data_IF_520680087331
#
_entry.id   IF_520680087331
#
_cell.length_a   1.000
_cell.length_b   1.000
_cell.length_c   1.000
_cell.angle_alpha   90.00
_cell.angle_beta   90.00
_cell.angle_gamma   90.00
#
_symmetry.space_group_name_H-M   'P 1'
#
loop_
_entity.id
_entity.type
_entity.pdbx_description
1 polymer ?
#
# COMPACT_ATOMS: atom_id res chain seq x y z
N UNK A 1 -14.24 32.73 -24.31
CA UNK A 1 -12.87 31.94 -24.55
C UNK A 1 -12.23 32.70 -23.50
N UNK A 2 -11.99 31.79 -22.39
CA UNK A 2 -11.18 32.21 -21.12
C UNK A 2 -10.11 31.43 -21.25
N UNK A 3 -8.81 31.96 -22.09
CA UNK A 3 -7.36 30.93 -21.46
C UNK A 3 -7.17 31.22 -19.66
N UNK A 4 -6.84 29.96 -19.26
CA UNK A 4 -5.85 29.62 -18.49
C UNK A 4 -4.65 29.80 -18.46
N UNK A 5 -4.10 30.37 -17.73
CA UNK A 5 -2.34 30.45 -17.52
C UNK A 5 -2.30 30.30 -16.62
N UNK A 6 -1.42 28.81 -16.78
CA UNK A 6 -0.75 27.86 -15.91
C UNK A 6 0.29 28.47 -15.61
N UNK A 7 0.61 29.08 -14.70
CA UNK A 7 1.71 29.89 -13.58
C UNK A 7 2.96 28.61 -13.20
N UNK A 8 4.08 28.41 -14.17
CA UNK A 8 4.87 27.65 -13.97
C UNK A 8 5.98 28.06 -12.83
N UNK A 9 5.78 27.27 -11.53
CA UNK A 9 6.48 27.78 -10.15
C UNK A 9 7.96 27.23 -10.00
N UNK A 10 8.71 27.65 -10.92
CA UNK A 10 10.47 27.34 -11.09
C UNK A 10 10.61 27.78 -9.35
N UNK A 11 10.52 26.26 -8.61
CA UNK A 11 11.38 26.23 -7.77
C UNK A 11 12.86 26.10 -7.60
N UNK A 12 13.95 27.64 -7.71
CA UNK A 12 15.15 27.94 -7.54
C UNK A 12 15.36 27.22 -6.68
N UNK A 13 16.91 25.75 -6.63
CA UNK A 13 17.46 25.41 -5.31
C UNK A 13 18.61 26.49 -4.63
N UNK A 14 18.80 27.26 -4.00
CA UNK A 14 20.20 28.03 -4.04
C UNK A 14 20.97 26.96 -3.44
N UNK A 15 22.36 26.06 -3.93
CA UNK A 15 23.36 25.12 -3.80
C UNK A 15 24.23 26.25 -3.14
N UNK A 16 24.51 26.01 -2.14
CA UNK A 16 25.98 26.47 -1.60
C UNK A 16 27.40 25.27 -1.93
N UNK A 17 28.11 25.77 -2.18
CA UNK A 17 29.41 24.77 -2.74
C UNK A 17 30.39 25.20 -1.63
N UNK A 18 30.66 23.57 -1.20
CA UNK A 18 32.00 23.86 -0.55
C UNK A 18 32.67 22.66 -0.56
N UNK A 19 34.19 23.22 -1.26
CA UNK A 19 35.24 22.53 -1.14
C UNK A 19 35.68 21.09 -1.92
N UNK A 20 36.53 21.60 -2.63
CA UNK A 20 37.29 20.68 -3.92
C UNK A 20 38.16 20.12 -2.70
N UNK A 21 38.22 18.67 -3.10
CA UNK A 21 39.23 17.70 -2.52
C UNK A 21 39.72 16.82 -2.96
N UNK A 22 40.99 16.99 -4.24
CA UNK A 22 41.63 16.00 -5.42
C UNK A 22 42.68 15.33 -4.60
N UNK A 23 42.57 14.04 -4.69
CA UNK A 23 43.41 13.06 -4.55
C UNK A 23 43.55 12.30 -5.86
N UNK A 24 45.03 12.32 -6.24
CA UNK A 24 45.73 11.41 -7.44
C UNK A 24 46.33 10.47 -6.58
N UNK A 25 46.12 8.96 -7.30
CA UNK A 25 46.95 7.87 -7.48
C UNK A 25 46.30 6.53 -8.34
N UNK A 26 47.25 6.71 -9.56
CA UNK A 26 47.33 5.29 -10.44
C UNK A 26 47.33 4.16 -9.51
N UNK A 27 46.46 3.19 -10.09
CA UNK A 27 47.31 2.08 -10.42
C UNK A 27 46.61 0.81 -11.46
N UNK A 28 47.26 0.51 -12.20
CA UNK A 28 46.95 -0.45 -13.21
C UNK A 28 47.17 -1.64 -12.66
N UNK A 29 45.81 -2.49 -12.90
CA UNK A 29 46.27 -3.84 -12.80
C UNK A 29 44.76 -4.89 -14.16
N UNK A 30 45.88 -5.31 -15.22
CA UNK A 30 45.01 -6.02 -16.27
C UNK A 30 44.55 -7.19 -15.85
N UNK A 31 43.17 -7.02 -16.97
CA UNK A 31 42.35 -8.26 -17.55
C UNK A 31 43.24 -9.93 -17.96
N UNK A 32 42.29 -10.60 -17.58
CA UNK A 32 42.51 -11.73 -18.31
C UNK A 32 41.13 -12.23 -18.64
N UNK A 33 40.78 -11.83 -19.93
CA UNK A 33 39.30 -12.51 -20.75
C UNK A 33 39.46 -14.25 -20.36
N UNK A 34 37.46 -14.65 -20.52
CA UNK A 34 37.33 -16.34 -21.02
C UNK A 34 35.89 -15.77 -21.34
N UNK A 35 35.49 -15.86 -22.82
CA UNK A 35 34.32 -16.27 -23.18
C UNK A 35 33.78 -17.46 -22.73
N UNK A 36 32.34 -16.99 -22.46
CA UNK A 36 31.32 -18.52 -22.81
C UNK A 36 29.65 -17.35 -23.24
N UNK A 37 29.84 -17.91 -24.42
CA UNK A 37 28.37 -17.60 -25.15
C UNK A 37 26.96 -18.05 -23.98
N UNK A 38 26.21 -17.69 -23.52
CA UNK A 38 24.48 -18.01 -23.82
C UNK A 38 23.72 -17.01 -23.72
N UNK A 39 23.25 -17.01 -24.83
CA UNK A 39 21.93 -16.20 -25.93
C UNK A 39 20.59 -17.08 -24.88
N UNK A 40 20.23 -16.05 -24.22
CA UNK A 40 18.61 -16.47 -24.03
C UNK A 40 18.18 -15.08 -24.13
N UNK A 41 16.82 -15.20 -25.42
CA UNK A 41 16.29 -14.04 -25.94
C UNK A 41 15.05 -14.26 -24.82
N UNK A 42 14.76 -13.49 -24.15
CA UNK A 42 13.06 -13.60 -23.14
C UNK A 42 12.48 -12.26 -23.22
N UNK A 43 11.76 -12.21 -24.40
CA UNK A 43 10.55 -11.15 -24.38
C UNK A 43 9.69 -11.36 -23.33
N UNK A 44 9.20 -10.52 -22.54
CA UNK A 44 8.01 -11.06 -21.67
C UNK A 44 7.37 -9.64 -21.21
N UNK A 45 6.84 -9.02 -22.45
CA UNK A 45 5.87 -7.85 -22.13
C UNK A 45 4.13 -8.80 -21.39
N UNK A 46 4.56 -8.62 -20.28
CA UNK A 46 3.31 -8.52 -19.12
C UNK A 46 2.27 -7.22 -19.00
N UNK A 47 1.56 -7.39 -20.29
CA UNK A 47 0.16 -6.80 -20.30
C UNK A 47 -0.85 -7.32 -19.00
N UNK A 48 -0.34 -6.84 -17.81
CA UNK A 48 -2.00 -7.23 -16.77
C UNK A 48 -2.93 -6.47 -16.92
N UNK A 49 -4.00 -7.62 -17.78
CA UNK A 49 -5.43 -7.21 -17.53
C UNK A 49 -6.00 -8.25 -16.51
N UNK A 50 -6.42 -7.22 -15.63
CA UNK A 50 -6.66 -7.79 -14.46
C UNK A 50 -8.10 -7.83 -14.60
N UNK A 51 -8.90 -9.53 -14.75
CA UNK A 51 -9.84 -10.16 -15.12
C UNK A 51 -10.14 -10.52 -13.35
N UNK A 52 -10.99 -10.37 -12.82
CA UNK A 52 -11.40 -10.85 -11.31
C UNK A 52 -11.98 -12.35 -11.80
N UNK A 53 -11.76 -13.23 -11.87
CA UNK A 53 -11.95 -13.95 -11.82
C UNK A 53 -12.39 -14.99 -10.17
N UNK A 54 -12.93 -14.60 -9.96
CA UNK A 54 -13.80 -15.09 -8.96
C UNK A 54 -14.57 -16.65 -8.73
N UNK A 55 -13.16 -17.51 -8.18
CA UNK A 55 -13.75 -19.23 -8.80
C UNK A 55 -14.25 -19.44 -7.53
N UNK A 56 -15.58 -19.87 -7.92
CA UNK A 56 -16.57 -20.33 -6.77
C UNK A 56 -16.08 -21.89 -6.36
N UNK A 57 -15.08 -22.28 -5.79
CA UNK A 57 -15.07 -23.74 -5.40
C UNK A 57 -16.17 -24.42 -4.67
N UNK A 58 -17.06 -24.61 -4.80
CA UNK A 58 -18.22 -25.43 -4.56
C UNK A 58 -17.49 -26.65 -4.16
N UNK A 59 -17.00 -26.82 -3.35
CA UNK A 59 -17.23 -28.47 -2.62
C UNK A 59 -17.89 -28.93 -1.87
N UNK A 60 -19.22 -29.45 -2.23
CA UNK A 60 -20.07 -30.38 -1.43
C UNK A 60 -19.16 -31.65 -0.76
N UNK A 61 -19.41 -31.15 0.23
CA UNK A 61 -19.33 -32.72 1.00
C UNK A 61 -20.78 -33.30 1.48
N UNK A 62 -21.03 -34.80 1.54
CA UNK A 62 -22.08 -34.88 1.64
C UNK A 62 -22.07 -35.28 3.43
N UNK A 63 -22.81 -34.50 3.83
CA UNK A 63 -23.20 -34.41 5.44
C UNK A 63 -24.88 -33.89 5.38
N UNK A 64 -25.41 -34.23 6.05
CA UNK A 64 -26.99 -34.16 6.01
C UNK A 64 -27.17 -32.93 7.03
N UNK A 65 -26.40 -32.13 7.25
CA UNK A 65 -26.52 -30.90 7.16
C UNK A 65 -26.71 -29.65 5.74
N UNK A 66 -27.67 -29.09 6.35
CA UNK A 66 -27.64 -28.07 4.52
C UNK A 66 -26.93 -27.31 4.95
N UNK A 67 -26.19 -26.84 5.34
CA UNK A 67 -25.06 -25.93 5.25
C UNK A 67 -24.32 -25.56 4.46
N UNK A 68 -24.16 -24.42 3.72
CA UNK A 68 -23.21 -23.84 2.68
C UNK A 68 -21.75 -23.43 2.97
N UNK A 69 -21.25 -24.04 2.69
CA UNK A 69 -19.63 -23.61 3.13
C UNK A 69 -18.60 -23.33 2.06
N UNK A 70 -18.44 -21.77 1.88
CA UNK A 70 -17.94 -21.14 1.07
C UNK A 70 -16.74 -20.33 1.70
N UNK A 71 -15.85 -20.34 0.17
CA UNK A 71 -14.43 -19.50 0.33
C UNK A 71 -14.65 -17.99 -0.31
N UNK A 72 -13.81 -17.01 0.27
CA UNK A 72 -13.73 -15.84 -0.15
C UNK A 72 -12.81 -15.37 0.22
N UNK A 73 -11.90 -14.12 -0.90
CA UNK A 73 -11.18 -13.11 -0.16
C UNK A 73 -11.65 -12.03 -0.53
N UNK A 74 -10.97 -10.86 0.65
CA UNK A 74 -11.35 -9.33 0.57
C UNK A 74 -9.70 -9.40 0.76
N UNK A 75 -9.31 -7.69 0.15
CA UNK A 75 -8.01 -7.27 0.44
C UNK A 75 -8.52 -5.73 1.70
N UNK A 76 -7.87 -6.16 2.36
CA UNK A 76 -7.79 -4.84 3.53
C UNK A 76 -8.12 -3.57 2.89
N UNK A 77 -9.38 -3.02 3.78
CA UNK A 77 -10.05 -1.85 3.36
C UNK A 77 -10.79 -1.97 1.86
N UNK A 78 -11.51 -3.04 1.94
CA UNK A 78 -12.15 -3.54 1.00
C UNK A 78 -13.47 -4.11 1.23
N UNK A 79 -14.32 -3.95 0.12
CA UNK A 79 -15.93 -4.52 0.91
C UNK A 79 -16.21 -6.01 -0.16
N UNK A 80 -16.68 -6.88 0.40
CA UNK A 80 -17.67 -7.68 -0.66
C UNK A 80 -18.77 -8.28 -0.10
N UNK A 81 -19.77 -7.87 -0.68
CA UNK A 81 -21.47 -8.66 -0.31
C UNK A 81 -21.19 -9.98 -0.31
N UNK A 82 -22.02 -10.25 0.95
CA UNK A 82 -21.95 -12.22 0.95
C UNK A 82 -23.78 -12.43 0.35
N UNK A 83 -24.20 -11.25 0.25
CA UNK A 83 -25.22 -11.88 -0.36
C UNK A 83 -25.94 -12.58 -1.60
N UNK A 84 -24.72 -11.37 -2.71
CA UNK A 84 -24.68 -12.08 -4.22
C UNK A 84 -23.68 -13.18 -3.74
N UNK A 85 -23.33 -13.69 -3.03
CA UNK A 85 -22.08 -14.92 -2.92
C UNK A 85 -23.36 -16.17 -2.21
N UNK A 86 -24.40 -16.16 -1.92
CA UNK A 86 -25.11 -16.55 -0.80
C UNK A 86 -26.37 -16.88 -1.86
N UNK A 87 -26.70 -16.33 -2.96
CA UNK A 87 -27.66 -16.50 -3.59
C UNK A 87 -29.23 -15.58 -2.64
N UNK A 88 -28.91 -15.02 -1.88
CA UNK A 88 -30.09 -14.17 -0.91
C UNK A 88 -30.39 -12.94 -1.94
N UNK A 89 -31.44 -12.83 -1.64
CA UNK A 89 -32.24 -11.80 -2.72
C UNK A 89 -32.53 -10.39 -1.04
N UNK A 90 -32.86 -9.45 -1.28
CA UNK A 90 -33.12 -8.06 -0.42
C UNK A 90 -33.95 -8.59 0.43
N UNK A 91 -35.28 -9.28 0.44
CA UNK A 91 -36.03 -9.95 1.50
C UNK A 91 -35.30 -10.86 2.64
N UNK A 92 -34.70 -11.82 1.72
CA UNK A 92 -34.21 -12.95 2.44
C UNK A 92 -32.98 -12.59 3.50
N UNK A 93 -32.49 -11.42 3.15
CA UNK A 93 -31.24 -10.73 3.58
C UNK A 93 -31.80 -10.28 5.28
N UNK A 94 -32.94 -9.75 5.11
CA UNK A 94 -33.95 -9.17 6.57
C UNK A 94 -33.58 -9.94 7.43
N UNK A 95 -33.73 -11.82 7.27
CA UNK A 95 -33.97 -12.41 8.21
C UNK A 95 -32.76 -13.64 8.52
N UNK A 96 -31.55 -12.50 8.24
CA UNK A 96 -30.24 -13.35 8.24
C UNK A 96 -29.35 -12.54 8.83
N UNK A 97 -28.59 -13.45 10.60
CA UNK A 97 -27.70 -12.67 10.93
C UNK A 97 -26.33 -12.73 10.70
N UNK A 98 -25.95 -11.77 10.59
CA UNK A 98 -24.24 -12.52 10.13
C UNK A 98 -22.89 -12.10 11.20
N UNK A 99 -22.41 -12.82 11.63
CA UNK A 99 -21.59 -13.01 12.64
C UNK A 99 -20.08 -13.35 12.41
N UNK A 100 -19.31 -12.16 12.07
CA UNK A 100 -17.65 -12.90 12.44
C UNK A 100 -17.29 -13.16 13.63
N UNK A 101 -16.43 -14.22 13.57
CA UNK A 101 -15.70 -15.31 14.91
C UNK A 101 -14.29 -14.16 15.42
N UNK A 102 -14.06 -13.60 14.10
CA UNK A 102 -12.71 -11.84 14.82
C UNK A 102 -13.04 -11.11 14.35
N UNK A 103 -13.80 -10.48 14.73
CA UNK A 103 -13.91 -8.73 14.16
C UNK A 103 -12.78 -8.27 14.26
N UNK A 104 -11.40 -8.35 14.49
CA UNK A 104 -10.82 -7.78 14.15
C UNK A 104 -10.04 -7.80 12.91
N UNK A 105 -10.04 -9.09 12.32
CA UNK A 105 -10.13 -9.33 11.04
C UNK A 105 -10.90 -8.68 10.11
N UNK A 106 -12.10 -8.67 10.25
CA UNK A 106 -13.29 -8.48 9.44
C UNK A 106 -14.30 -7.43 10.06
N UNK A 107 -14.93 -6.35 9.76
CA UNK A 107 -16.32 -5.94 10.22
C UNK A 107 -17.30 -6.15 9.22
N UNK A 108 -18.34 -7.29 9.65
CA UNK A 108 -19.68 -7.38 8.80
C UNK A 108 -20.83 -6.55 9.18
N UNK A 109 -21.85 -5.83 8.38
CA UNK A 109 -23.04 -5.05 8.51
C UNK A 109 -23.71 -6.53 8.64
N UNK A 110 -25.06 -5.75 9.30
CA UNK A 110 -26.68 -6.83 9.25
C UNK A 110 -26.59 -6.78 7.69
N UNK A 111 -26.32 -6.17 6.66
CA UNK A 111 -27.14 -6.85 5.42
C UNK A 111 -25.47 -7.32 4.97
N UNK A 112 -24.89 -8.01 5.64
CA UNK A 112 -24.13 -9.44 5.04
C UNK A 112 -22.72 -8.53 4.22
N UNK A 113 -22.48 -6.88 4.25
CA UNK A 113 -21.61 -6.25 3.83
C UNK A 113 -20.29 -7.12 4.48
N UNK A 114 -19.35 -7.19 4.18
CA UNK A 114 -17.73 -7.26 4.96
C UNK A 114 -16.86 -6.12 4.48
N UNK A 115 -16.18 -6.12 5.18
CA UNK A 115 -15.14 -5.06 5.36
C UNK A 115 -13.61 -5.51 5.61
N UNK A 116 -13.11 -6.02 4.74
CA UNK A 116 -11.52 -6.39 5.73
C UNK A 116 -10.76 -5.31 6.42
N UNK A 117 -10.47 -5.43 7.36
CA UNK A 117 -9.31 -5.14 8.68
C UNK A 117 -8.12 -5.14 8.58
N UNK A 118 -8.04 -6.21 8.79
CA UNK A 118 -6.47 -6.72 8.50
C UNK A 118 -6.52 -7.90 7.91
N UNK A 119 -5.01 -7.96 7.83
CA UNK A 119 -4.47 -9.72 6.57
C UNK A 119 -4.79 -10.61 8.02
N UNK A 120 -5.72 -11.65 6.97
CA UNK A 120 -5.79 -13.09 8.01
C UNK A 120 -6.75 -14.06 7.54
N UNK A 121 -7.05 -15.05 8.71
CA UNK A 121 -8.54 -15.61 7.95
C UNK A 121 -9.44 -15.73 9.23
N UNK A 122 -10.34 -15.83 9.16
CA UNK A 122 -11.77 -15.74 9.48
C UNK A 122 -12.74 -16.47 9.19
N UNK A 123 -13.74 -16.92 10.12
CA UNK A 123 -15.09 -17.38 9.64
C UNK A 123 -15.90 -16.22 9.56
N UNK A 124 -17.52 -16.21 8.86
CA UNK A 124 -18.55 -15.70 9.07
C UNK A 124 -19.44 -16.63 9.17
N UNK A 125 -20.04 -16.69 10.03
CA UNK A 125 -21.32 -17.84 9.98
C UNK A 125 -22.77 -16.53 9.51
N UNK A 126 -23.39 -17.32 8.69
CA UNK A 126 -24.53 -16.73 8.14
C UNK A 126 -25.89 -17.99 8.97
N UNK A 127 -27.06 -17.23 10.28
CA UNK A 127 -27.49 -17.41 10.81
C UNK A 127 -28.96 -17.33 10.52
N UNK A 128 -30.46 -18.32 9.92
CA UNK A 128 -31.63 -17.84 9.61
C UNK A 128 -31.96 -17.13 10.98
N UNK A 129 -33.22 -16.46 11.09
CA UNK A 129 -33.39 -15.57 12.60
C UNK A 129 -34.96 -15.95 12.28
N UNK A 130 -35.00 -16.89 11.54
CA UNK A 130 -36.28 -17.68 11.85
C UNK A 130 -36.78 -18.87 12.20
N UNK A 131 -35.30 -19.68 12.46
CA UNK A 131 -35.17 -21.05 13.00
C UNK A 131 -34.18 -21.11 13.50
N UNK A 132 -33.05 -20.06 13.95
CA UNK A 132 -32.11 -20.06 13.97
C UNK A 132 -31.03 -21.24 13.64
N UNK A 133 -31.02 -21.89 12.62
CA UNK A 133 -30.20 -22.39 12.02
C UNK A 133 -29.50 -21.64 11.34
N UNK A 134 -27.65 -22.63 11.01
CA UNK A 134 -26.78 -22.06 10.42
C UNK A 134 -27.34 -22.54 9.09
N UNK A 135 -27.24 -21.49 8.10
CA UNK A 135 -27.21 -20.97 6.46
C UNK A 135 -26.12 -21.59 5.71
N UNK A 136 -25.38 -20.67 6.55
CA UNK A 136 -23.97 -20.47 5.80
C UNK A 136 -22.91 -20.44 7.00
N UNK A 137 -21.19 -21.15 6.08
CA UNK A 137 -20.18 -20.98 6.80
C UNK A 137 -19.12 -19.81 6.22
N UNK A 138 -18.96 -19.10 5.86
CA UNK A 138 -18.41 -17.70 5.25
C UNK A 138 -16.90 -18.01 5.66
N UNK A 139 -15.69 -18.92 4.90
CA UNK A 139 -14.55 -19.23 5.35
C UNK A 139 -13.35 -17.49 4.51
N UNK A 140 -13.22 -16.98 5.23
CA UNK A 140 -12.39 -15.39 4.82
C UNK A 140 -11.25 -15.88 4.68
N UNK A 141 -10.40 -14.88 3.48
CA UNK A 141 -8.98 -15.11 3.69
C UNK A 141 -9.08 -13.25 3.29
N UNK A 142 -8.37 -12.26 4.45
CA UNK A 142 -8.29 -10.82 4.20
C UNK A 142 -6.63 -10.77 3.87
N UNK A 143 -6.65 -10.65 2.50
CA UNK A 143 -5.13 -10.15 1.73
C UNK A 143 -4.84 -8.89 1.84
N UNK A 144 -3.35 -8.53 1.70
CA UNK A 144 -3.26 -7.23 1.64
C UNK A 144 -3.39 -6.64 0.10
N UNK A 145 -3.61 -5.04 0.68
CA UNK A 145 -3.89 -4.38 -0.75
C UNK A 145 -2.84 -4.01 -1.70
N UNK A 146 -1.52 -4.56 -1.24
CA UNK A 146 -0.19 -4.54 -1.67
C UNK A 146 0.88 -5.60 -1.75
N UNK A 147 1.49 -5.22 -2.73
CA UNK A 147 2.82 -7.07 -3.17
C UNK A 147 3.58 -6.37 -2.41
N UNK A 148 4.46 -7.55 -1.91
CA UNK A 148 5.80 -7.78 -1.07
C UNK A 148 6.85 -6.36 -2.07
N UNK A 149 7.12 -6.36 -3.25
CA UNK A 149 7.99 -5.43 -3.70
C UNK A 149 7.19 -4.03 -3.60
N UNK A 150 5.88 -3.46 -3.65
CA UNK A 150 5.52 -2.04 -2.85
C UNK A 150 5.94 -1.95 -1.46
N UNK A 151 5.66 -3.19 -0.57
CA UNK A 151 6.26 -2.70 0.64
C UNK A 151 7.68 -2.28 0.94
N UNK A 152 8.81 -3.40 -0.11
CA UNK A 152 9.96 -3.49 0.18
C UNK A 152 10.41 -2.01 0.02
N UNK A 153 9.39 -1.11 -1.31
CA UNK A 153 10.31 0.65 -1.84
C UNK A 153 9.78 1.38 -1.01
N UNK A 154 8.35 1.10 -0.39
CA UNK A 154 7.69 1.93 0.23
C UNK A 154 8.11 2.46 1.78
N UNK A 155 8.68 1.41 2.49
CA UNK A 155 9.62 0.63 3.23
C UNK A 155 11.11 1.77 3.15
N UNK A 156 11.40 1.62 2.48
CA UNK A 156 12.46 2.20 2.29
C UNK A 156 12.95 3.76 1.78
N UNK A 157 11.97 3.97 1.05
CA UNK A 157 11.51 5.85 0.92
C UNK A 157 11.67 5.93 2.16
N UNK A 158 10.50 5.93 3.26
CA UNK A 158 10.33 6.22 4.08
C UNK A 158 11.37 5.63 5.07
N UNK A 159 12.08 4.83 5.64
CA UNK A 159 13.47 5.14 6.26
C UNK A 159 14.57 6.37 5.62
N UNK A 160 14.28 6.18 4.13
CA UNK A 160 15.45 7.43 3.87
C UNK A 160 14.80 8.57 4.12
N UNK A 161 14.35 8.88 3.84
CA UNK A 161 13.26 10.56 4.38
C UNK A 161 12.92 10.92 5.68
N UNK A 162 12.46 10.05 6.49
CA UNK A 162 11.75 10.13 8.16
C UNK A 162 12.28 8.90 8.96
N UNK A 163 13.28 8.60 9.21
CA UNK A 163 14.05 7.47 9.85
C UNK A 163 14.01 8.32 11.15
N UNK A 164 14.81 9.43 11.71
CA UNK A 164 14.33 10.23 12.43
C UNK A 164 13.38 10.52 13.32
N UNK A 165 12.25 10.52 12.21
CA UNK A 165 10.75 11.56 12.33
C UNK A 165 9.89 10.31 13.33
N UNK A 166 9.17 11.20 14.15
CA UNK A 166 8.26 10.29 15.23
C UNK A 166 7.34 9.46 14.41
N UNK A 167 6.42 8.51 14.60
CA UNK A 167 5.96 7.65 13.65
C UNK A 167 4.94 7.94 12.79
N UNK A 168 4.20 9.40 13.54
CA UNK A 168 3.22 10.07 12.83
C UNK A 168 3.80 10.57 11.81
N UNK A 169 5.31 10.87 11.32
CA UNK A 169 6.03 11.80 10.21
C UNK A 169 6.42 10.72 9.71
N UNK A 170 6.77 9.70 9.62
CA UNK A 170 7.04 7.94 8.77
C UNK A 170 5.77 7.59 8.01
N UNK A 171 4.35 7.38 8.64
CA UNK A 171 3.24 7.59 8.13
C UNK A 171 3.04 8.47 7.10
N UNK A 172 2.98 9.35 7.55
CA UNK A 172 2.60 10.82 6.91
C UNK A 172 3.97 11.18 5.47
N UNK A 173 4.93 10.42 5.61
CA UNK A 173 5.54 10.47 3.96
C UNK A 173 5.16 9.15 3.31
N UNK A 174 4.49 8.06 3.60
CA UNK A 174 3.96 6.95 3.28
C UNK A 174 2.96 7.01 2.34
N UNK A 175 1.77 8.18 3.33
CA UNK A 175 0.75 8.68 2.98
C UNK A 175 0.75 9.63 1.45
N UNK A 176 1.63 10.61 1.46
CA UNK A 176 1.74 11.37 0.18
C UNK A 176 2.62 10.61 -0.87
N UNK A 177 3.58 9.17 -0.34
CA UNK A 177 3.75 8.70 -2.06
C UNK A 177 2.63 7.66 -2.52
N UNK A 178 1.69 7.37 -1.61
CA UNK A 178 0.80 6.76 -1.73
C UNK A 178 -0.38 7.38 -2.67
N UNK A 179 -0.89 8.76 -1.97
CA UNK A 179 -1.65 9.95 -2.80
C UNK A 179 -0.93 9.89 -3.86
N UNK A 180 0.11 9.91 -4.31
CA UNK A 180 1.41 10.21 -5.61
C UNK A 180 0.40 9.58 -6.72
N UNK A 181 0.77 8.18 -6.16
CA UNK A 181 0.67 6.83 -6.81
C UNK A 181 -1.25 6.87 -7.75
N UNK A 182 -1.71 7.45 -6.96
CA UNK A 182 -3.49 7.46 -7.33
C UNK A 182 -3.80 9.30 -7.69
N UNK A 183 -2.42 9.68 -7.97
CA UNK A 183 -2.92 11.32 -8.54
C UNK A 183 -2.37 11.37 -10.08
N UNK A 184 -3.51 11.57 -10.91
CA UNK A 184 -2.89 12.23 -12.27
C UNK A 184 -2.22 12.77 -12.52
N UNK A 185 -1.39 13.58 -11.28
CA UNK A 185 0.38 14.86 -11.83
C UNK A 185 1.18 14.07 -11.20
N UNK A 186 1.36 12.82 -11.23
CA UNK A 186 2.37 11.53 -10.60
C UNK A 186 2.59 10.26 -11.28
N UNK A 187 3.34 9.52 -11.46
CA UNK A 187 3.67 8.43 -12.27
C UNK A 187 2.15 7.41 -11.70
N UNK A 188 1.35 6.59 -11.99
CA UNK A 188 1.04 5.71 -10.88
C UNK A 188 1.57 4.27 -10.47
N UNK A 189 2.79 4.37 -10.69
CA UNK A 189 4.02 3.08 -10.16
C UNK A 189 4.65 4.06 -9.04
N UNK A 190 4.75 2.95 -7.77
CA UNK A 190 5.68 3.38 -6.96
C UNK A 190 6.81 3.50 -7.26
N UNK A 191 7.81 2.53 -8.27
CA UNK A 191 8.59 3.09 -8.57
C UNK A 191 8.65 4.48 -9.35
N UNK A 192 8.25 4.39 -10.70
CA UNK A 192 7.90 5.63 -11.31
C UNK A 192 7.71 7.14 -10.34
N UNK A 193 7.32 6.85 -9.46
CA UNK A 193 7.14 7.81 -8.27
C UNK A 193 7.85 8.06 -7.87
N UNK A 194 8.92 7.37 -7.22
CA UNK A 194 10.21 7.19 -6.27
C UNK A 194 11.38 8.24 -7.53
N UNK A 195 11.57 7.48 -8.48
CA UNK A 195 12.60 7.73 -9.49
C UNK A 195 12.07 9.14 -10.17
N UNK A 196 10.88 9.57 -10.35
CA UNK A 196 10.72 10.86 -10.76
C UNK A 196 11.29 12.47 -10.52
N UNK A 197 12.01 12.65 -11.74
CA UNK A 197 13.29 13.29 -11.37
C UNK A 197 12.63 14.78 -10.68
N UNK A 198 13.40 14.66 -9.81
CA UNK A 198 13.75 16.28 -8.58
C UNK A 198 12.54 16.21 -7.04
N UNK A 199 11.92 14.66 -7.45
CA UNK A 199 10.73 14.42 -6.29
C UNK A 199 11.59 14.00 -4.73
N UNK A 200 12.50 13.13 -5.06
CA UNK A 200 13.17 12.21 -4.07
C UNK A 200 14.84 12.75 -3.96
N UNK A 201 15.41 12.98 -3.24
CA UNK A 201 16.78 13.08 -3.35
C UNK A 201 17.31 11.57 -3.52
N UNK A 202 16.85 10.72 -1.87
CA UNK A 202 17.50 9.23 -1.96
C UNK A 202 17.59 8.67 -2.95
N UNK A 203 16.45 8.81 -3.96
CA UNK A 203 16.64 7.77 -5.34
C UNK A 203 18.07 8.58 -5.80
N UNK A 204 18.73 9.29 -5.65
CA UNK A 204 19.49 10.15 -7.00
C UNK A 204 20.90 10.14 -6.32
N UNK A 205 20.54 10.09 -4.64
CA UNK A 205 22.40 9.92 -4.34
C UNK A 205 22.88 8.55 -3.42
N UNK A 206 21.85 7.27 -3.65
CA UNK A 206 22.45 6.09 -3.25
C UNK A 206 21.78 6.03 -2.36
N UNK A 207 20.82 6.68 -1.29
CA UNK A 207 20.36 6.54 -0.01
C UNK A 207 19.38 5.69 -0.09
N UNK A 208 18.40 6.10 -1.45
CA UNK A 208 17.99 4.80 -1.49
C UNK A 208 18.04 2.93 -1.62
N UNK A 209 19.11 3.09 -2.41
CA UNK A 209 19.32 1.76 -2.88
C UNK A 209 20.22 1.51 -1.31
N UNK A 210 20.76 1.81 -0.41
CA UNK A 210 21.04 1.44 1.14
C UNK A 210 19.89 1.31 1.86
N UNK A 211 18.97 1.82 2.01
CA UNK A 211 17.72 1.60 2.26
C UNK A 211 16.85 0.13 2.10
N UNK A 212 16.96 0.12 0.77
CA UNK A 212 16.66 -1.36 0.11
C UNK A 212 17.34 -2.27 0.74
N UNK A 213 18.61 -1.95 0.76
CA UNK A 213 19.80 -3.45 0.99
C UNK A 213 19.70 -3.70 2.68
N UNK A 214 18.76 -2.34 3.33
CA UNK A 214 18.26 -2.64 4.70
C UNK A 214 17.27 -3.38 4.77
N UNK A 215 16.35 -2.80 4.03
CA UNK A 215 14.88 -3.93 4.18
C UNK A 215 15.42 -5.57 3.89
N UNK A 216 16.01 -5.67 2.64
CA UNK A 216 16.07 -7.26 2.10
C UNK A 216 16.89 -7.88 3.20
N UNK A 217 17.98 -7.39 4.14
CA UNK A 217 18.63 -7.56 5.34
C UNK A 217 18.09 -7.94 6.56
N UNK A 218 16.76 -7.61 6.91
CA UNK A 218 15.78 -7.97 7.64
C UNK A 218 15.96 -6.54 8.54
N UNK A 219 17.57 -6.13 8.86
CA UNK A 219 17.27 -4.95 9.20
C UNK A 219 16.91 -3.29 9.34
N UNK A 220 15.67 -3.12 8.62
CA UNK A 220 14.53 -2.03 8.74
C UNK A 220 14.40 -1.82 9.94
N UNK A 221 13.91 -0.57 9.85
CA UNK A 221 13.37 0.18 11.46
C UNK A 221 11.81 -0.85 10.79
N UNK A 222 11.07 -1.19 12.11
CA UNK A 222 9.38 -1.80 12.26
C UNK A 222 8.63 -0.74 12.07
N UNK A 223 8.92 0.51 12.42
CA UNK A 223 8.21 1.52 12.57
C UNK A 223 8.12 2.06 10.93
N UNK A 224 9.19 1.93 10.01
CA UNK A 224 8.91 2.17 8.48
C UNK A 224 8.42 0.94 8.09
N UNK A 225 8.46 -0.33 8.47
CA UNK A 225 7.62 -1.06 7.66
C UNK A 225 6.13 -0.63 8.32
N UNK A 226 5.82 -0.55 8.91
CA UNK A 226 4.47 -0.47 9.92
C UNK A 226 3.77 0.83 9.01
N UNK A 227 4.65 1.63 9.14
CA UNK A 227 3.79 3.10 8.35
C UNK A 227 3.65 2.96 6.85
N UNK A 228 4.72 2.12 6.65
CA UNK A 228 4.37 1.38 4.82
C UNK A 228 3.27 0.34 4.57
N UNK A 229 2.86 -0.23 5.60
CA UNK A 229 1.69 -0.95 5.51
C UNK A 229 0.37 -0.02 5.42
N UNK A 230 0.54 0.50 6.58
CA UNK A 230 -0.75 1.51 6.73
C UNK A 230 -1.14 2.30 5.47
N UNK A 231 -0.04 3.16 4.42
CA UNK A 231 0.05 3.64 3.79
C UNK A 231 -0.82 3.31 2.32
N UNK A 232 0.39 2.01 1.93
CA UNK A 232 -0.36 0.92 1.17
C UNK A 232 -2.13 0.74 1.11
N UNK A 233 -2.44 0.11 2.59
CA UNK A 233 -3.62 -0.22 2.72
C UNK A 233 -4.47 0.73 2.62
N UNK A 234 -3.93 2.31 2.28
CA UNK A 234 -5.24 3.30 1.91
C UNK A 234 -5.18 4.07 3.04
N UNK A 235 -4.69 3.97 4.39
CA UNK A 235 -4.46 4.88 5.40
C UNK A 235 -4.64 6.74 4.84
N UNK A 236 -5.33 7.06 5.61
CA UNK A 236 -5.25 8.44 5.05
C UNK A 236 -5.18 9.65 6.38
N UNK A 237 -5.20 9.02 7.43
CA UNK A 237 -4.88 10.17 8.57
C UNK A 237 -3.66 9.44 9.19
N UNK A 238 -3.19 10.67 10.22
CA UNK A 238 -2.19 10.64 11.17
C UNK A 238 -2.27 10.96 12.48
N UNK A 239 -2.21 9.99 13.37
CA UNK A 239 -2.16 11.03 14.91
C UNK A 239 -0.87 11.61 15.36
N UNK A 240 -0.65 12.95 15.89
CA UNK A 240 -0.09 13.58 16.29
C UNK A 240 -0.36 14.86 16.93
N UNK A 241 0.64 14.72 18.32
CA UNK A 241 -0.08 15.58 19.48
C UNK A 241 -1.68 15.64 19.75
N UNK A 242 -1.86 14.74 20.02
CA UNK A 242 -3.34 14.28 20.13
C UNK A 242 -4.46 14.69 19.14
N UNK A 243 -3.91 15.17 17.82
CA UNK A 243 -5.03 15.47 16.89
C UNK A 243 -4.82 14.14 15.71
N UNK A 244 -6.00 14.11 14.86
CA UNK A 244 -5.90 13.52 13.99
C UNK A 244 -6.24 14.17 12.63
N UNK A 245 -4.88 13.99 11.75
CA UNK A 245 -4.39 15.13 10.75
C UNK A 245 -5.22 13.81 9.27
N UNK A 246 -6.45 14.83 8.83
CA UNK A 246 -6.74 13.97 6.95
C UNK A 246 -5.46 14.68 6.73
N UNK A 247 -4.72 13.60 5.65
CA UNK A 247 -4.02 13.56 4.79
C UNK A 247 -4.62 13.34 3.28
N UNK A 248 -5.79 13.00 3.39
CA UNK A 248 -6.22 12.69 1.86
C UNK A 248 -6.06 12.77 0.70
N UNK A 249 -5.62 15.00 0.40
CA UNK A 249 -5.50 15.20 -1.00
C UNK A 249 -3.19 16.09 -0.38
N UNK A 250 -2.82 15.25 0.62
CA UNK A 250 -1.23 15.86 0.70
C UNK A 250 -0.67 15.73 -0.66
N UNK A 251 0.02 15.82 -1.33
CA UNK A 251 0.85 15.46 -2.08
C UNK A 251 2.33 15.87 -2.43
N UNK A 252 2.85 16.70 -1.14
CA UNK A 252 4.25 17.33 -1.10
C UNK A 252 4.24 17.51 0.69
N UNK A 253 5.85 17.31 0.75
CA UNK A 253 6.52 17.39 2.07
C UNK A 253 8.13 17.71 1.82
N UNK A 254 8.35 18.77 2.80
CA UNK A 254 9.36 19.23 2.95
C UNK A 254 10.07 20.03 3.96
N UNK A 255 10.99 20.47 4.41
CA UNK A 255 11.48 20.54 6.00
C UNK A 255 10.72 22.31 5.72
N UNK A 256 11.17 22.81 4.37
CA UNK A 256 9.89 24.28 4.32
C UNK A 256 9.01 23.79 3.29
N UNK A 257 8.00 24.73 3.55
CA UNK A 257 6.93 24.74 2.35
C UNK A 257 6.28 25.98 2.69
N UNK A 258 6.20 26.78 1.41
CA UNK A 258 5.22 28.10 1.65
C UNK A 258 3.71 27.62 2.07
N UNK A 259 2.98 28.45 2.65
CA UNK A 259 1.50 28.27 2.83
C UNK A 259 1.30 26.62 3.20
N UNK A 260 2.39 25.68 3.68
CA UNK A 260 1.77 24.24 4.33
C UNK A 260 0.45 24.33 5.14
N UNK A 261 -0.18 23.17 5.01
CA UNK A 261 -1.50 23.34 5.85
C UNK A 261 -1.03 22.64 7.17
N UNK A 262 -0.19 21.78 7.43
CA UNK A 262 0.40 21.69 9.06
C UNK A 262 1.79 21.35 8.98
N UNK A 263 1.99 20.80 10.03
CA UNK A 263 3.75 20.58 10.23
C UNK A 263 3.48 19.44 11.10
N UNK A 264 4.41 17.89 11.15
CA UNK A 264 4.62 16.82 12.00
C UNK A 264 6.00 16.92 12.34
N UNK A 265 6.79 16.92 13.07
CA UNK A 265 7.90 17.12 13.25
C UNK A 265 8.90 18.16 12.47
N UNK A 266 9.20 17.86 11.91
CA UNK A 266 10.60 18.90 11.28
C UNK A 266 9.98 18.63 9.69
N UNK A 267 8.79 17.97 8.98
CA UNK A 267 8.26 18.27 7.87
C UNK A 267 7.11 19.02 7.82
N UNK A 268 6.80 20.11 7.22
CA UNK A 268 6.07 20.73 6.43
C UNK A 268 4.82 19.92 5.43
N UNK A 269 4.09 19.76 5.22
CA UNK A 269 2.85 19.17 4.22
C UNK A 269 2.09 19.90 3.82
N UNK A 270 1.89 19.89 2.09
CA UNK A 270 0.60 20.47 1.24
C UNK A 270 -0.18 19.49 0.30
#
# INVERSE_FOLDING_TARGET
>A
LKRKIYSSLVFTFMFAAVGLVTVHADDSVSIPDTNTVATETSTASEVETSTENSYNNITSTDNTDNTLDINKSVKVNKKIKLQKSLNLDSESVKDMTFTADDSTVVKVSKAGTVTGLKTGSTTVTVTSDTDDSVYATVNLDVKSSYTASQLRYMSSIIYSEACGEPYAGKKAVGIVVANRIKSSLFPNTIKGVLYQRRQFTPARNGSLNRSLALYDSGRMDPDCIAAAKEALNGDKTVIYKNSTINMTKTLFFSRYIYRSKFRIAHHMFK
#
